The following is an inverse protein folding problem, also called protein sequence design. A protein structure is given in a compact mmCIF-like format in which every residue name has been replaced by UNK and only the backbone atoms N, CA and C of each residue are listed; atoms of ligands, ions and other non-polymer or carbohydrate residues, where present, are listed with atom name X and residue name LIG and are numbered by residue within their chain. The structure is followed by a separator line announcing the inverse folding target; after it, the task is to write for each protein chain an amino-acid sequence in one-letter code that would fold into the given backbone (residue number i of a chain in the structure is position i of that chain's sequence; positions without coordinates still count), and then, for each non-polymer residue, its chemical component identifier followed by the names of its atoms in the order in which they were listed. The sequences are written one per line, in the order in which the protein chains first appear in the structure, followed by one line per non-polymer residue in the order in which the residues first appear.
data_IF_027135297283
#
_entry.id   IF_027135297283
#
_cell.length_a   1.000
_cell.length_b   1.000
_cell.length_c   1.000
_cell.angle_alpha   90.00
_cell.angle_beta   90.00
_cell.angle_gamma   90.00
#
_symmetry.space_group_name_H-M   'P 1'
#
loop_
_entity.id
_entity.type
_entity.pdbx_description
1 polymer ?
#
# COMPACT_ATOMS: atom_id res chain seq x y z
N UNK A 1 -3.30 -26.89 0.70
CA UNK A 1 -3.68 -25.47 0.25
C UNK A 1 -4.35 -24.28 1.80
N UNK A 2 -3.26 -23.56 2.24
CA UNK A 2 -4.07 -22.68 3.05
C UNK A 2 -4.82 -22.20 2.52
N UNK A 3 -6.14 -21.74 2.59
CA UNK A 3 -7.26 -20.75 1.95
C UNK A 3 -6.86 -19.59 2.18
N UNK A 4 -6.91 -18.88 1.05
CA UNK A 4 -6.29 -17.42 1.34
C UNK A 4 -7.71 -16.65 1.75
N UNK A 5 -7.31 -15.35 2.64
CA UNK A 5 -8.32 -14.73 3.62
C UNK A 5 -9.00 -13.78 2.47
N UNK A 6 -10.31 -14.25 2.25
CA UNK A 6 -11.19 -13.56 1.54
C UNK A 6 -11.23 -11.91 2.23
N UNK A 7 -10.79 -11.02 1.69
CA UNK A 7 -11.46 -9.51 2.02
C UNK A 7 -13.16 -9.29 2.25
N UNK A 8 -13.37 -9.11 3.53
CA UNK A 8 -14.66 -8.63 3.32
C UNK A 8 -14.71 -7.35 2.40
N UNK A 9 -15.76 -6.78 1.82
CA UNK A 9 -15.65 -5.51 1.00
C UNK A 9 -16.56 -4.46 1.17
N UNK A 10 -16.89 -4.73 2.87
CA UNK A 10 -17.74 -3.82 3.43
C UNK A 10 -16.04 -2.91 3.88
N UNK A 11 -16.79 -1.34 4.40
CA UNK A 11 -16.19 -0.48 4.67
C UNK A 11 -16.39 -0.45 6.27
N UNK A 12 -14.29 -0.36 6.90
CA UNK A 12 -14.48 -0.21 8.06
C UNK A 12 -15.45 0.66 9.15
N UNK A 13 -15.84 0.43 10.13
CA UNK A 13 -16.90 1.34 10.94
C UNK A 13 -15.64 2.59 11.70
N UNK A 14 -14.55 2.29 11.77
CA UNK A 14 -14.08 2.91 12.25
C UNK A 14 -13.29 4.01 11.40
N UNK A 15 -13.08 4.85 11.86
CA UNK A 15 -12.70 5.79 10.79
C UNK A 15 -11.30 6.50 11.30
N UNK A 16 -10.92 6.69 12.27
CA UNK A 16 -9.38 6.29 12.99
C UNK A 16 -8.68 5.48 13.83
N UNK A 17 -8.91 4.42 13.05
CA UNK A 17 -8.44 2.93 13.42
C UNK A 17 -6.77 3.30 13.79
N UNK A 18 -6.64 2.55 14.44
CA UNK A 18 -4.90 3.05 15.25
C UNK A 18 -3.76 1.75 14.53
N UNK A 19 -4.46 0.92 13.87
CA UNK A 19 -3.73 -0.82 13.23
C UNK A 19 -4.45 -0.52 11.65
N UNK A 20 -3.86 -0.78 10.59
CA UNK A 20 -4.50 -1.16 9.34
C UNK A 20 -3.80 -2.13 8.66
N UNK A 21 -4.29 -2.59 7.41
CA UNK A 21 -3.53 -3.63 6.87
C UNK A 21 -2.94 -3.00 5.59
N UNK A 22 -1.83 -2.92 5.96
CA UNK A 22 -1.06 -2.26 4.25
C UNK A 22 -1.09 -3.55 3.27
N UNK A 23 -1.78 -3.58 2.36
CA UNK A 23 -1.62 -4.20 1.11
C UNK A 23 -0.77 -3.89 0.18
N UNK A 24 0.16 -4.88 -0.01
CA UNK A 24 1.09 -4.61 -1.26
C UNK A 24 1.36 -5.58 -1.91
N UNK A 25 0.99 -5.33 -3.33
CA UNK A 25 0.57 -5.70 -4.36
C UNK A 25 1.61 -5.79 -5.54
N UNK A 26 2.78 -5.21 -5.02
CA UNK A 26 4.17 -4.93 -5.82
C UNK A 26 5.46 -5.57 -4.89
N UNK A 27 6.80 -4.62 -4.93
CA UNK A 27 7.50 -5.32 -4.04
C UNK A 27 8.11 -5.41 -2.86
N UNK A 28 6.66 -4.48 -1.84
CA UNK A 28 7.07 -4.42 -0.70
C UNK A 28 6.15 -6.03 -0.17
N UNK A 29 5.83 -6.63 -1.25
CA UNK A 29 5.26 -8.08 -0.89
C UNK A 29 6.54 -8.63 -0.02
N UNK A 30 7.81 -8.42 -0.60
CA UNK A 30 9.20 -8.78 -0.05
C UNK A 30 9.09 -8.37 1.14
N UNK A 31 8.87 -8.75 2.56
CA UNK A 31 9.32 -8.93 3.82
C UNK A 31 11.00 -7.44 3.99
N UNK A 32 11.74 -8.14 3.41
CA UNK A 32 13.30 -7.64 3.54
C UNK A 32 13.31 -6.38 2.53
N UNK A 33 12.38 -6.06 1.93
CA UNK A 33 11.68 -4.99 0.92
C UNK A 33 11.63 -3.93 2.25
N UNK A 34 9.84 -4.05 2.85
CA UNK A 34 9.34 -3.84 3.49
C UNK A 34 10.09 -3.37 4.74
N UNK A 35 10.89 -4.06 5.19
CA UNK A 35 12.07 -3.76 6.32
C UNK A 35 12.80 -2.46 6.12
N UNK A 36 13.28 -2.32 4.79
CA UNK A 36 13.87 -0.94 4.81
C UNK A 36 12.81 -0.03 4.86
N UNK A 37 11.61 0.50 4.50
CA UNK A 37 10.72 1.35 4.69
C UNK A 37 10.51 2.10 5.88
N UNK A 38 10.82 0.38 6.77
CA UNK A 38 10.01 0.05 8.42
C UNK A 38 11.48 0.96 9.50
N UNK A 39 12.22 -0.04 9.15
CA UNK A 39 13.54 0.47 9.83
C UNK A 39 14.39 1.08 9.16
N UNK A 40 14.52 1.77 8.04
CA UNK A 40 15.64 2.77 7.52
C UNK A 40 16.82 1.84 7.04
N UNK A 41 17.46 2.50 6.27
CA UNK A 41 18.74 1.70 5.44
C UNK A 41 18.46 1.92 3.94
N UNK A 42 18.83 0.43 3.37
CA UNK A 42 19.82 0.62 2.29
C UNK A 42 19.77 -0.67 1.82
N UNK A 43 18.58 -1.08 1.17
CA UNK A 43 18.86 -2.94 0.74
C UNK A 43 19.49 -3.09 -0.17
N UNK A 44 20.40 -4.07 -0.14
CA UNK A 44 21.49 -5.01 -1.50
C UNK A 44 21.07 -4.70 -2.44
N UNK A 45 21.83 -3.72 -3.51
CA UNK A 45 21.56 -3.62 -4.75
C UNK A 45 20.37 -2.35 -4.86
N UNK A 46 19.89 -1.50 -3.88
CA UNK A 46 19.04 -0.72 -3.70
C UNK A 46 19.73 0.31 -4.02
N UNK A 47 19.34 1.31 -5.16
CA UNK A 47 20.36 2.75 -4.99
C UNK A 47 19.73 3.98 -4.28
N UNK A 48 18.87 3.75 -3.12
CA UNK A 48 18.59 4.62 -2.57
C UNK A 48 18.13 4.03 -1.22
N UNK A 49 18.98 4.91 -0.24
CA UNK A 49 18.53 4.99 1.39
C UNK A 49 16.95 5.38 1.89
N UNK A 50 16.61 4.70 3.06
CA UNK A 50 15.31 5.00 3.31
C UNK A 50 15.49 5.41 4.51
N UNK A 51 15.12 6.40 5.44
CA UNK A 51 14.84 6.75 6.37
C UNK A 51 14.28 5.85 7.10
N UNK A 52 12.85 5.21 7.33
CA UNK A 52 12.59 4.76 7.79
C UNK A 52 11.10 5.14 8.59
N UNK A 53 10.25 4.30 9.13
CA UNK A 53 9.34 4.75 9.93
C UNK A 53 9.67 5.49 11.29
N UNK A 54 8.50 6.24 11.79
CA UNK A 54 9.09 7.02 12.89
C UNK A 54 8.82 5.83 14.43
N UNK A 55 7.95 5.02 13.75
CA UNK A 55 7.83 3.41 14.63
C UNK A 55 8.71 2.32 13.83
N UNK A 56 9.68 1.83 14.17
CA UNK A 56 10.44 1.05 13.33
C UNK A 56 10.67 -0.51 13.45
N UNK A 57 8.96 -0.96 14.63
CA UNK A 57 8.53 -2.44 14.86
C UNK A 57 8.09 -2.66 13.36
N UNK A 58 8.70 -3.92 13.02
CA UNK A 58 8.15 -4.82 11.89
C UNK A 58 6.79 -5.17 11.98
N UNK A 59 6.38 -5.85 11.10
CA UNK A 59 4.54 -5.95 11.00
C UNK A 59 4.08 -7.16 12.29
N UNK A 60 3.51 -7.59 13.21
CA UNK A 60 3.34 -8.46 13.75
C UNK A 60 3.46 -9.67 12.96
N UNK A 61 2.00 -9.44 11.84
CA UNK A 61 1.99 -10.25 11.02
C UNK A 61 1.42 -9.90 9.70
N UNK A 62 2.11 -11.08 9.03
CA UNK A 62 1.57 -10.87 7.05
C UNK A 62 1.25 -11.82 6.70
N UNK A 63 -0.42 -11.72 6.09
CA UNK A 63 -1.06 -12.43 4.99
C UNK A 63 -1.00 -12.46 3.70
N UNK A 64 -1.50 -13.66 2.91
CA UNK A 64 -1.71 -13.62 1.80
C UNK A 64 -3.51 -12.83 1.58
N UNK A 65 -3.56 -12.35 1.09
CA UNK A 65 -5.17 -11.30 0.25
C UNK A 65 -5.16 -11.58 -1.46
N UNK A 66 -6.42 -11.66 -1.74
CA UNK A 66 -6.80 -11.57 -3.09
C UNK A 66 -7.61 -10.13 -2.84
N UNK A 67 -6.89 -9.17 -3.83
CA UNK A 67 -7.92 -7.74 -3.90
C UNK A 67 -8.54 -7.80 -5.52
N UNK A 68 -9.87 -7.52 -5.12
CA UNK A 68 -10.96 -7.27 -6.71
C UNK A 68 -10.13 -6.23 -7.77
N UNK A 69 -9.82 -6.33 -8.41
CA UNK A 69 -8.72 -4.76 -9.85
C UNK A 69 -8.16 -6.19 -10.22
N UNK A 70 -7.38 -4.95 -10.82
CA UNK A 70 -6.38 -5.07 -11.95
C UNK A 70 -4.54 -4.65 -11.56
N UNK A 71 -3.76 -5.34 -11.45
CA UNK A 71 -2.58 -4.90 -11.04
C UNK A 71 -1.89 -4.48 -12.67
N UNK A 72 -0.99 -3.58 -13.02
CA UNK A 72 -0.64 -3.31 -14.56
C UNK A 72 0.98 -2.07 -13.89
N UNK A 73 2.00 -2.57 -15.13
CA UNK A 73 2.71 -2.12 -14.83
C UNK A 73 3.06 -0.41 -15.93
N UNK A 74 3.03 0.54 -15.70
CA UNK A 74 3.34 1.97 -16.39
C UNK A 74 4.38 2.76 -16.10
N UNK A 75 4.78 3.59 -16.68
CA UNK A 75 5.85 4.74 -16.27
C UNK A 75 6.86 4.01 -16.58
N UNK A 76 8.07 4.98 -16.22
CA UNK A 76 9.52 4.06 -16.08
C UNK A 76 10.35 5.03 -15.08
N UNK A 77 10.51 3.71 -14.12
CA UNK A 77 11.20 3.56 -12.67
C UNK A 77 12.59 3.75 -12.97
N UNK A 78 13.36 4.60 -13.12
CA UNK A 78 15.20 4.47 -12.67
C UNK A 78 15.65 3.31 -11.98
N UNK A 79 14.84 3.07 -10.85
CA UNK A 79 15.28 2.15 -9.76
C UNK A 79 14.66 0.71 -10.26
N UNK A 80 14.08 0.42 -11.79
CA UNK A 80 14.14 -1.01 -11.94
C UNK A 80 14.42 -1.07 -13.41
N UNK A 81 14.66 0.13 -14.27
CA UNK A 81 14.66 0.47 -15.66
C UNK A 81 13.65 -0.10 -16.30
N UNK A 82 12.73 -0.32 -15.93
CA UNK A 82 11.25 -0.43 -16.43
C UNK A 82 9.87 -0.26 -15.33
N UNK A 83 8.73 -1.22 -16.30
CA UNK A 83 7.76 -0.04 -15.37
C UNK A 83 7.29 -0.41 -13.41
N UNK A 84 6.42 0.67 -13.29
CA UNK A 84 6.18 0.73 -11.99
C UNK A 84 4.62 -0.10 -12.01
N UNK A 85 4.48 -1.03 -11.03
CA UNK A 85 3.35 -1.61 -10.43
C UNK A 85 2.42 -0.46 -9.84
N UNK A 86 1.18 -0.37 -10.63
CA UNK A 86 -0.27 0.60 -9.87
C UNK A 86 -1.06 -0.65 -9.80
N UNK A 87 -2.08 -0.50 -9.33
CA UNK A 87 -3.23 -0.91 -9.27
C UNK A 87 -4.79 -0.20 -9.38
N UNK A 88 -5.79 -0.81 -10.17
CA UNK A 88 -6.76 -0.57 -10.64
C UNK A 88 -7.78 -1.10 -10.04
N UNK A 89 -8.62 -0.79 -8.92
CA UNK A 89 -9.71 -0.98 -8.35
C UNK A 89 -10.82 -1.44 -8.82
N UNK A 90 -11.18 -0.31 -10.50
CA UNK A 90 -12.33 -0.81 -10.67
C UNK A 90 -12.31 -1.24 -12.16
N UNK A 91 -11.69 -2.24 -12.58
CA UNK A 91 -10.97 -3.07 -13.39
C UNK A 91 -11.53 -4.39 -12.73
N UNK A 92 -12.34 -5.15 -13.58
CA UNK A 92 -12.55 -6.88 -13.36
C UNK A 92 -11.36 -7.96 -13.13
N UNK A 93 -11.21 -8.58 -12.51
CA UNK A 93 -9.99 -9.27 -12.37
C UNK A 93 -10.13 -9.46 -10.70
N UNK A 94 -8.28 -10.42 -10.17
CA UNK A 94 -8.03 -10.08 -9.11
C UNK A 94 -6.52 -10.67 -9.20
N UNK A 95 -6.30 -9.76 -8.32
CA UNK A 95 -4.96 -9.37 -7.55
C UNK A 95 -4.17 -10.18 -6.48
N UNK A 96 -3.19 -10.96 -6.54
CA UNK A 96 -2.89 -11.37 -5.06
C UNK A 96 -1.72 -10.48 -4.64
N UNK A 97 -2.12 -10.13 -3.60
CA UNK A 97 -1.11 -9.37 -2.72
C UNK A 97 -0.85 -10.15 -1.40
N UNK A 98 -0.16 -9.27 -0.55
CA UNK A 98 0.13 -9.55 0.90
C UNK A 98 -0.17 -8.30 1.86
N UNK A 99 -1.21 -8.40 2.79
CA UNK A 99 -1.25 -7.90 3.85
C UNK A 99 -0.26 -7.46 4.91
N UNK A 100 0.34 -6.79 5.21
CA UNK A 100 1.17 -6.65 6.59
C UNK A 100 0.55 -5.74 7.56
N UNK A 101 -0.16 -5.95 8.58
CA UNK A 101 -0.37 -5.26 9.83
C UNK A 101 0.50 -4.17 10.59
N UNK A 102 0.08 -3.30 10.10
CA UNK A 102 1.14 -1.89 10.70
C UNK A 102 -0.15 -0.82 11.30
N UNK A 103 0.50 0.34 12.15
CA UNK A 103 -0.22 0.84 12.79
C UNK A 103 -0.54 1.95 12.01
N UNK A 104 -1.52 2.79 11.96
CA UNK A 104 -1.81 3.87 10.94
C UNK A 104 -0.76 5.08 10.57
N UNK A 105 0.02 5.32 11.50
CA UNK A 105 1.33 6.21 11.41
C UNK A 105 2.78 5.56 10.67
N UNK A 106 2.81 4.20 10.92
CA UNK A 106 3.47 2.95 9.87
C UNK A 106 3.07 3.30 8.71
N UNK A 107 2.03 3.15 8.51
CA UNK A 107 1.05 3.37 6.91
C UNK A 107 1.04 4.85 6.22
N UNK A 108 1.47 5.77 6.84
CA UNK A 108 1.41 6.98 6.91
C UNK A 108 3.11 7.47 6.27
N UNK A 109 3.88 6.86 7.16
CA UNK A 109 5.77 6.64 6.93
C UNK A 109 5.69 6.13 5.51
N UNK A 110 4.97 4.95 5.33
CA UNK A 110 5.55 4.36 4.19
C UNK A 110 4.97 4.97 2.91
N UNK A 111 4.08 5.51 3.50
CA UNK A 111 2.98 6.01 2.00
C UNK A 111 4.30 7.73 1.42
N UNK A 112 4.70 8.12 2.83
CA UNK A 112 5.38 8.87 2.18
C UNK A 112 6.44 8.71 1.54
N UNK A 113 7.42 7.71 2.26
CA UNK A 113 8.47 7.19 1.62
C UNK A 113 8.38 7.45 -0.01
N UNK A 114 7.37 5.97 -0.92
CA UNK A 114 6.94 5.87 -1.63
C UNK A 114 6.91 7.12 -2.73
N UNK A 115 6.28 7.87 -1.71
CA UNK A 115 6.13 9.46 -2.78
C UNK A 115 7.60 10.49 -2.85
N UNK A 116 8.76 10.03 -2.04
CA UNK A 116 9.89 10.25 -1.99
C UNK A 116 9.71 11.59 -0.88
N UNK A 117 8.84 11.69 -0.15
CA UNK A 117 8.76 12.58 1.16
C UNK A 117 9.22 11.65 2.12
N UNK A 118 9.51 13.21 3.32
CA UNK A 118 9.96 12.70 4.39
C UNK A 118 8.87 11.95 5.26
N UNK A 119 9.02 10.82 5.88
CA UNK A 119 7.65 10.13 7.36
C UNK A 119 7.64 10.83 9.00
N UNK A 120 7.66 12.26 8.45
CA UNK A 120 7.12 13.10 9.37
C UNK A 120 5.90 13.47 10.16
N UNK A 121 4.58 13.05 9.23
CA UNK A 121 3.13 13.57 9.33
C UNK A 121 2.31 12.64 9.23
N UNK A 122 1.15 12.58 9.78
CA UNK A 122 0.05 11.53 10.03
C UNK A 122 -0.55 11.97 8.29
N UNK A 123 -1.49 10.87 8.10
CA UNK A 123 -1.71 10.70 6.56
C UNK A 123 -3.83 10.71 7.24
N UNK A 124 -4.35 12.20 6.71
CA UNK A 124 -5.64 11.71 6.64
C UNK A 124 -6.52 10.45 6.00
N UNK A 125 -6.64 9.27 7.03
CA UNK A 125 -7.42 8.22 6.31
C UNK A 125 -9.36 8.35 5.69
N UNK A 126 -9.79 9.64 6.37
CA UNK A 126 -11.16 9.60 6.40
C UNK A 126 -11.90 9.22 4.93
N UNK A 127 -11.75 10.12 4.22
CA UNK A 127 -12.09 9.75 2.97
C UNK A 127 -11.58 8.52 2.26
N UNK A 128 -10.74 7.57 2.74
CA UNK A 128 -10.26 6.68 1.89
C UNK A 128 -11.29 5.69 2.86
N UNK A 129 -11.79 5.89 4.35
CA UNK A 129 -12.10 4.29 4.89
C UNK A 129 -13.98 4.67 4.86
N UNK A 130 -14.14 6.08 4.70
CA UNK A 130 -15.29 6.65 4.45
C UNK A 130 -16.00 5.86 2.71
N UNK A 131 -15.46 6.49 2.09
CA UNK A 131 -16.04 6.65 0.49
C UNK A 131 -15.29 5.38 -0.16
N UNK A 132 -13.95 4.46 0.15
CA UNK A 132 -13.48 3.38 -0.49
C UNK A 132 -12.00 3.98 -1.23
N UNK A 133 -11.81 5.05 -1.65
CA UNK A 133 -10.71 5.89 -1.95
C UNK A 133 -10.62 7.36 -1.95
N UNK A 134 -8.97 7.46 -1.39
CA UNK A 134 -8.86 9.31 -1.35
C UNK A 134 -7.57 10.14 -2.58
N UNK A 135 -7.67 10.89 -3.28
CA UNK A 135 -6.96 10.98 -4.08
C UNK A 135 -6.35 12.35 -3.18
N UNK A 136 -5.23 12.56 -2.67
CA UNK A 136 -4.05 13.05 -2.34
C UNK A 136 -3.26 14.53 -3.20
N UNK A 137 -2.99 13.85 -4.50
CA UNK A 137 -2.34 14.54 -5.16
C UNK A 137 -2.38 13.69 -6.35
N UNK A 138 -1.93 14.27 -7.66
CA UNK A 138 -1.55 13.91 -9.00
C UNK A 138 -0.06 12.68 -9.21
N UNK A 139 0.41 12.94 -8.19
CA UNK A 139 1.35 11.60 -8.00
C UNK A 139 1.52 10.20 -8.47
N UNK A 140 2.11 9.41 -8.76
CA UNK A 140 1.86 8.07 -8.85
C UNK A 140 2.12 7.05 -7.40
N UNK A 141 1.86 8.09 -6.37
CA UNK A 141 1.38 7.28 -5.57
C UNK A 141 0.42 7.48 -4.95
N UNK A 142 -0.30 9.02 -4.86
CA UNK A 142 -1.16 9.91 -4.19
C UNK A 142 -2.28 9.13 -4.44
N UNK A 143 -2.86 8.26 -4.29
CA UNK A 143 -4.31 8.03 -4.24
C UNK A 143 -4.34 6.38 -3.13
N UNK A 144 -5.31 6.72 -2.41
CA UNK A 144 -5.76 5.80 -1.32
C UNK A 144 -6.29 5.02 -1.82
N UNK A 145 -6.99 3.58 -1.46
CA UNK A 145 -7.75 2.98 -1.76
C UNK A 145 -7.78 2.10 -0.65
N UNK A 146 -8.96 2.03 0.06
CA UNK A 146 -9.76 1.25 1.13
C UNK A 146 -10.32 0.03 0.00
N UNK A 147 -9.94 -1.25 -0.08
CA UNK A 147 -9.99 -2.80 -0.32
C UNK A 147 -11.63 -3.33 0.31
N UNK A 148 -11.66 -2.68 1.69
CA UNK A 148 -12.45 -3.56 2.29
C UNK A 148 -12.13 -3.57 3.87
N UNK A 149 -12.23 -4.59 4.61
CA UNK A 149 -11.75 -4.78 6.11
C UNK A 149 -11.08 -6.49 6.10
N UNK A 150 -10.49 -6.52 7.03
CA UNK A 150 -10.24 -8.25 7.18
C UNK A 150 -9.66 -8.07 9.10
N UNK A 151 -10.52 -9.11 9.74
CA UNK A 151 -10.92 -9.37 11.15
C UNK A 151 -11.09 -7.70 11.57
N UNK A 152 -12.26 -7.23 11.44
CA UNK A 152 -12.65 -5.72 11.60
C UNK A 152 -11.17 -4.41 11.47
N UNK A 153 -10.37 -4.74 10.30
CA UNK A 153 -9.32 -3.91 10.16
C UNK A 153 -9.04 -3.17 8.85
N UNK A 154 -9.47 -2.19 8.26
CA UNK A 154 -9.18 -1.47 7.49
C UNK A 154 -8.27 -2.52 6.55
N UNK A 155 -7.94 -2.89 5.22
CA UNK A 155 -7.20 -3.21 4.21
C UNK A 155 -7.09 -1.95 3.24
N UNK A 156 -6.03 -1.42 3.70
CA UNK A 156 -5.62 0.07 2.92
C UNK A 156 -4.45 -0.43 1.65
N UNK A 157 -4.37 0.49 0.78
CA UNK A 157 -2.88 0.34 -0.18
C UNK A 157 -3.05 1.90 -0.78
N UNK A 158 -2.25 1.85 -2.05
CA UNK A 158 -1.78 3.15 -2.22
C UNK A 158 -1.44 3.34 -3.80
N UNK A 159 -2.07 3.73 -4.83
CA UNK A 159 -1.58 3.77 -6.34
C UNK A 159 -1.86 4.95 -7.04
N UNK A 160 -1.81 4.89 -8.33
CA UNK A 160 -1.67 6.25 -8.99
C UNK A 160 -3.07 6.85 -9.31
N UNK A 161 -3.75 7.81 -9.06
CA UNK A 161 -5.34 7.97 -9.54
C UNK A 161 -5.91 8.22 -11.06
N UNK A 162 -5.01 7.65 -11.65
CA UNK A 162 -4.86 7.09 -12.98
C UNK A 162 -5.64 5.15 -12.83
N UNK A 163 -6.88 5.35 -14.06
CA UNK A 163 -6.67 3.78 -14.31
C UNK A 163 -5.68 3.28 -15.34
N UNK A 164 -5.88 1.53 -15.50
CA UNK A 164 -5.07 1.27 -16.63
C UNK A 164 -5.03 1.51 -17.93
N UNK A 165 -6.71 2.16 -18.24
CA UNK A 165 -6.53 2.16 -19.74
C UNK A 165 -6.39 3.91 -19.57
N UNK A 166 -6.15 5.01 -18.86
CA UNK A 166 -5.43 6.19 -18.78
C UNK A 166 -4.25 6.24 -19.09
N UNK A 167 -3.65 5.56 -19.04
CA UNK A 167 -1.94 5.54 -19.23
C UNK A 167 -1.09 4.57 -19.88
N UNK A 168 -0.41 5.12 -20.41
CA UNK A 168 0.18 4.23 -22.06
C UNK A 168 1.60 3.76 -21.29
#
# INVERSE_FOLDING_TARGET
MKALRSIDSTLPRDVCPEQVWYTSYGSNMHLDRLAAYIQGGQPPGAAREYPGCRNPTMPARSIPVELTGAMYFATESPAWGGGRAFYDPHASGRVLARAHLVTAQQFADIAAQEMYRAPDSDLDLTNALTQGRAVLGEGRYETLVCAGQVDGMPVLTFTAPWGMSDVQ
#
